data_IF_889841426998
#
_entry.id   IF_889841426998
#
_cell.length_a   1.000
_cell.length_b   1.000
_cell.length_c   1.000
_cell.angle_alpha   90.00
_cell.angle_beta   90.00
_cell.angle_gamma   90.00
#
_symmetry.space_group_name_H-M   'P 1'
#
loop_
_entity.id
_entity.type
_entity.pdbx_description
1 polymer ?
#
# COMPACT_ATOMS: atom_id res chain seq x y z
N UNK A 1 7.41 -14.52 10.52
CA UNK A 1 7.06 -14.67 9.17
C UNK A 1 6.07 -15.88 8.57
N UNK A 2 5.33 -14.91 7.68
CA UNK A 2 4.37 -16.47 7.52
C UNK A 2 4.85 -17.48 6.81
N UNK A 3 4.53 -18.52 7.08
CA UNK A 3 5.12 -19.91 6.57
C UNK A 3 4.28 -19.88 5.31
N UNK A 4 4.71 -20.93 4.34
CA UNK A 4 3.97 -20.94 3.04
C UNK A 4 3.87 -22.39 2.70
N UNK A 5 3.36 -22.93 2.25
CA UNK A 5 3.74 -24.27 1.14
C UNK A 5 3.66 -24.20 -0.29
N UNK A 6 2.99 -23.66 -0.70
CA UNK A 6 2.63 -22.99 -2.22
C UNK A 6 2.39 -21.39 -2.62
N UNK A 7 2.60 -21.50 -3.56
CA UNK A 7 2.90 -19.77 -4.37
C UNK A 7 1.25 -18.96 -3.63
N UNK A 8 0.32 -19.96 -4.00
CA UNK A 8 -1.08 -19.17 -3.65
C UNK A 8 -1.15 -18.84 -1.96
N UNK A 9 -0.79 -19.15 -1.44
CA UNK A 9 -0.76 -18.55 -0.02
C UNK A 9 -0.25 -17.28 0.20
N UNK A 10 0.85 -16.97 -0.69
CA UNK A 10 1.88 -15.68 -0.51
C UNK A 10 1.00 -14.63 -1.48
N UNK A 11 0.06 -15.13 -2.70
CA UNK A 11 -0.50 -14.18 -3.64
C UNK A 11 -1.86 -13.70 -2.87
N UNK A 12 -2.35 -14.60 -2.01
CA UNK A 12 -3.50 -14.18 -1.32
C UNK A 12 -3.06 -12.84 -0.33
N UNK A 13 -1.57 -12.51 -0.02
CA UNK A 13 -1.52 -11.72 0.91
C UNK A 13 -1.35 -10.22 -0.45
N UNK A 14 -0.19 -10.78 -0.89
CA UNK A 14 0.76 -9.72 -1.73
C UNK A 14 0.45 -10.01 -3.48
N UNK A 15 -0.30 -9.59 -4.25
CA UNK A 15 -0.29 -10.50 -6.08
C UNK A 15 1.12 -10.44 -6.31
N UNK A 16 1.29 -11.48 -7.00
CA UNK A 16 2.39 -12.01 -7.49
C UNK A 16 4.04 -12.47 -6.72
N UNK A 17 3.99 -12.67 -5.43
CA UNK A 17 4.95 -12.96 -4.36
C UNK A 17 4.55 -14.51 -4.09
N UNK A 18 5.49 -15.23 -4.00
CA UNK A 18 6.07 -16.98 -4.30
C UNK A 18 6.69 -17.52 -2.47
N UNK A 19 6.09 -18.55 -2.67
CA UNK A 19 6.61 -19.49 -1.64
C UNK A 19 7.82 -19.98 -1.65
N UNK A 20 9.08 -19.63 -1.28
CA UNK A 20 10.32 -19.90 -1.36
C UNK A 20 11.09 -20.18 -0.37
N UNK A 21 11.52 -21.63 -0.10
CA UNK A 21 12.17 -22.08 1.17
C UNK A 21 10.49 -22.05 2.51
N UNK A 22 9.69 -22.15 2.25
CA UNK A 22 8.33 -22.10 3.07
C UNK A 22 8.23 -20.77 3.39
N UNK A 23 8.73 -19.96 2.33
CA UNK A 23 8.80 -18.16 3.29
C UNK A 23 7.98 -17.31 1.81
N UNK A 24 6.83 -16.44 2.02
CA UNK A 24 6.67 -15.49 1.26
C UNK A 24 7.30 -14.46 0.77
N UNK A 25 7.88 -14.44 -0.64
CA UNK A 25 8.83 -13.28 -1.24
C UNK A 25 7.99 -12.54 -2.06
N UNK A 26 8.06 -11.21 -2.11
CA UNK A 26 8.40 -10.39 -2.56
C UNK A 26 8.30 -10.52 -3.99
N UNK A 27 7.64 -9.90 -5.23
CA UNK A 27 7.98 -9.91 -6.88
C UNK A 27 8.89 -9.43 -6.89
N UNK A 28 9.51 -9.47 -8.26
CA UNK A 28 11.13 -8.24 -8.52
C UNK A 28 10.35 -6.89 -8.64
N UNK A 29 11.17 -6.08 -8.25
CA UNK A 29 11.44 -4.78 -8.21
C UNK A 29 10.36 -4.44 -6.64
N UNK A 30 10.14 -5.15 -6.16
CA UNK A 30 9.47 -5.28 -4.55
C UNK A 30 10.21 -5.13 -3.68
N UNK A 31 10.59 -4.13 -2.23
CA UNK A 31 11.02 -4.71 -1.22
C UNK A 31 9.93 -4.92 0.19
N UNK A 32 10.21 -5.79 0.82
CA UNK A 32 9.73 -6.45 1.64
C UNK A 32 9.97 -5.58 2.88
N UNK A 33 8.02 -5.18 3.43
CA UNK A 33 8.33 -4.22 4.85
C UNK A 33 7.74 -4.95 5.70
N UNK A 34 7.94 -4.96 7.16
CA UNK A 34 6.82 -5.17 8.06
C UNK A 34 6.16 -4.06 8.19
N UNK A 35 4.56 -4.62 8.17
CA UNK A 35 3.39 -4.18 8.41
C UNK A 35 2.64 -4.21 9.88
N UNK A 36 2.16 -3.58 10.37
CA UNK A 36 1.55 -3.58 11.69
C UNK A 36 0.47 -4.39 12.02
N UNK A 37 -0.56 -3.87 10.90
CA UNK A 37 -1.86 -4.59 10.30
C UNK A 37 -2.11 -5.61 9.77
N UNK A 38 -0.60 -6.28 8.44
CA UNK A 38 -0.89 -7.14 7.74
C UNK A 38 0.35 -7.91 8.16
N UNK A 39 0.86 -7.83 9.10
CA UNK A 39 2.56 -9.05 9.44
C UNK A 39 3.41 -8.15 8.24
N UNK A 40 3.18 -8.19 6.94
CA UNK A 40 4.49 -7.97 6.03
C UNK A 40 3.40 -7.18 4.89
N UNK A 41 4.32 -6.45 3.95
CA UNK A 41 3.68 -5.69 2.40
C UNK A 41 4.94 -5.59 1.52
N UNK A 42 5.00 -5.53 0.29
CA UNK A 42 5.65 -5.59 -0.44
C UNK A 42 5.58 -3.77 -1.22
N UNK A 43 6.79 -3.15 -0.94
CA UNK A 43 6.63 -1.87 -1.29
C UNK A 43 7.20 -2.35 -3.11
N UNK A 44 6.52 -1.30 -4.14
CA UNK A 44 7.15 -0.95 -5.03
C UNK A 44 8.31 -0.18 -5.58
N UNK A 45 9.40 -0.34 -6.21
CA UNK A 45 10.34 0.16 -6.29
C UNK A 45 10.28 1.27 -7.32
N UNK A 46 9.86 1.03 -8.12
CA UNK A 46 9.05 1.60 -9.07
C UNK A 46 7.49 2.45 -9.17
N UNK A 47 7.79 3.57 -9.66
CA UNK A 47 6.37 4.33 -9.76
C UNK A 47 5.64 3.71 -11.12
N UNK A 48 4.03 3.89 -11.00
CA UNK A 48 3.18 3.14 -11.23
C UNK A 48 2.98 3.81 -12.90
N UNK A 49 3.01 5.49 -12.99
CA UNK A 49 2.64 6.40 -13.87
C UNK A 49 4.01 6.40 -14.62
N UNK A 50 5.30 6.41 -14.26
CA UNK A 50 6.42 6.38 -15.26
C UNK A 50 7.21 5.02 -15.60
N UNK A 51 6.64 4.07 -14.84
CA UNK A 51 7.54 3.10 -14.84
C UNK A 51 9.12 3.15 -14.17
N UNK A 52 9.46 3.90 -13.70
CA UNK A 52 11.01 4.36 -13.28
C UNK A 52 10.84 4.31 -11.51
N UNK A 53 12.34 4.11 -11.07
CA UNK A 53 12.16 4.37 -9.51
C UNK A 53 11.47 5.22 -9.35
N UNK A 54 10.47 5.08 -8.33
CA UNK A 54 9.34 6.03 -7.78
C UNK A 54 10.09 6.72 -6.47
N UNK A 55 9.73 7.52 -5.30
CA UNK A 55 9.78 8.36 -4.43
C UNK A 55 10.38 7.42 -3.38
N UNK A 56 11.46 7.93 -2.45
CA UNK A 56 12.09 6.82 -1.52
C UNK A 56 10.69 6.83 -0.10
N UNK A 57 9.82 7.19 0.24
CA UNK A 57 8.81 7.26 0.75
C UNK A 57 7.35 6.60 0.30
N UNK A 58 6.92 6.12 0.61
CA UNK A 58 5.78 5.03 -0.20
C UNK A 58 5.04 4.34 0.74
N UNK A 59 3.58 4.18 0.61
CA UNK A 59 2.86 3.29 1.20
C UNK A 59 2.88 1.88 0.39
N UNK A 60 2.46 1.01 0.59
CA UNK A 60 2.02 -0.14 0.16
C UNK A 60 0.96 -0.18 -1.28
N UNK A 61 -0.07 0.37 -0.88
CA UNK A 61 -1.29 0.65 -1.57
C UNK A 61 -1.22 2.35 -1.96
N UNK A 62 -1.69 2.45 -3.34
CA UNK A 62 -1.91 1.63 -4.30
C UNK A 62 -0.75 1.75 -4.99
N UNK A 63 0.11 0.11 -5.10
CA UNK A 63 0.70 -0.31 -5.94
C UNK A 63 1.55 0.23 -7.02
N UNK A 64 2.98 1.35 -6.61
CA UNK A 64 3.59 2.00 -7.36
C UNK A 64 3.38 3.57 -7.44
N UNK A 65 2.29 3.93 -6.31
CA UNK A 65 1.44 5.26 -6.23
C UNK A 65 1.00 5.40 -5.14
N UNK A 66 2.28 4.38 -3.68
CA UNK A 66 1.75 5.13 -2.27
C UNK A 66 2.24 6.13 -1.90
N UNK A 67 3.21 6.81 -2.00
CA UNK A 67 3.70 7.82 -2.27
C UNK A 67 2.94 9.24 -1.53
N UNK A 68 1.61 8.95 -2.51
CA UNK A 68 0.19 10.21 -2.89
C UNK A 68 -0.54 9.98 -1.76
N UNK A 69 -0.81 9.06 -1.20
CA UNK A 69 -1.66 8.43 0.19
C UNK A 69 -0.73 8.56 1.44
N UNK A 70 0.64 8.97 1.45
CA UNK A 70 1.06 9.07 2.83
C UNK A 70 0.74 10.64 3.89
N UNK A 71 0.09 10.01 5.06
CA UNK A 71 -0.36 10.97 5.91
C UNK A 71 0.17 12.20 5.42
N UNK A 72 -0.49 13.05 5.21
CA UNK A 72 0.00 14.69 5.57
C UNK A 72 -0.20 15.77 6.44
N UNK A 73 0.88 16.42 7.15
CA UNK A 73 0.67 17.55 8.05
C UNK A 73 -0.52 18.49 7.82
N UNK A 74 -1.34 18.73 8.86
CA UNK A 74 -2.19 19.72 8.58
C UNK A 74 -1.39 21.44 8.41
N UNK A 75 -1.23 21.50 6.84
CA UNK A 75 -0.74 23.16 6.89
C UNK A 75 -1.92 23.98 6.34
N UNK A 76 -1.93 25.15 6.85
CA UNK A 76 -2.92 26.00 5.67
C UNK A 76 -3.09 26.33 4.75
N UNK A 77 -2.35 25.98 4.03
CA UNK A 77 -1.63 25.41 2.23
C UNK A 77 -1.85 23.98 1.98
N UNK A 78 -2.74 23.51 2.08
CA UNK A 78 -2.69 21.80 1.63
C UNK A 78 -1.73 21.31 0.27
N UNK A 79 -1.16 22.13 -0.56
CA UNK A 79 -0.55 21.60 -1.79
C UNK A 79 1.11 21.53 -1.39
N UNK A 80 1.34 22.28 -0.06
CA UNK A 80 2.76 22.23 0.41
C UNK A 80 3.42 20.96 1.79
N UNK A 81 2.03 20.40 2.27
CA UNK A 81 1.93 19.50 3.47
C UNK A 81 2.98 18.73 3.38
N UNK A 82 4.31 18.60 4.35
CA UNK A 82 5.63 17.75 4.24
C UNK A 82 4.75 15.82 4.86
N UNK A 83 4.85 14.90 4.44
CA UNK A 83 4.93 13.23 4.95
C UNK A 83 4.85 13.54 6.12
N UNK A 84 4.30 13.11 7.31
CA UNK A 84 4.74 12.97 8.30
C UNK A 84 5.14 11.36 8.41
N UNK A 85 6.30 11.92 8.75
CA UNK A 85 7.81 10.64 9.18
C UNK A 85 7.53 9.53 10.69
N UNK A 86 7.80 8.97 10.35
CA UNK A 86 7.63 7.66 11.65
C UNK A 86 9.08 7.22 11.92
N UNK A 87 9.05 6.13 13.26
CA UNK A 87 10.45 5.16 13.20
C UNK A 87 9.45 4.13 12.89
N UNK A 88 9.65 2.90 12.04
CA UNK A 88 9.22 1.67 12.28
C UNK A 88 9.47 0.76 13.07
N UNK A 89 10.02 1.48 14.14
CA UNK A 89 10.34 0.71 15.22
C UNK A 89 9.46 0.79 16.44
N UNK A 90 8.83 2.23 16.70
CA UNK A 90 7.90 2.63 17.75
C UNK A 90 6.23 2.70 17.07
N UNK A 91 6.12 2.92 15.95
CA UNK A 91 4.74 3.30 15.34
C UNK A 91 4.16 4.35 15.23
N UNK A 92 4.82 5.43 15.77
CA UNK A 92 4.59 6.80 16.33
C UNK A 92 3.33 7.44 15.25
N UNK A 93 3.14 6.73 14.41
CA UNK A 93 1.65 6.86 13.86
C UNK A 93 0.26 7.20 14.79
N UNK A 94 -0.18 8.63 14.02
CA UNK A 94 -1.58 8.41 14.35
C UNK A 94 -2.98 7.52 14.53
N UNK A 95 -3.82 7.18 15.31
CA UNK A 95 -5.20 6.47 14.68
C UNK A 95 -5.26 6.30 13.23
N UNK A 96 -5.68 4.76 12.40
CA UNK A 96 -5.92 5.16 11.44
C UNK A 96 -4.88 4.83 10.23
N UNK A 97 -3.29 5.01 10.63
CA UNK A 97 -2.44 5.08 10.28
C UNK A 97 -1.23 4.44 10.76
N UNK A 98 -0.42 3.47 10.27
CA UNK A 98 0.81 2.44 10.81
C UNK A 98 1.72 3.13 10.09
N UNK A 99 3.05 3.04 10.42
CA UNK A 99 4.57 3.23 9.88
C UNK A 99 4.81 2.18 8.92
N UNK A 100 5.01 2.34 8.15
CA UNK A 100 5.69 1.48 7.07
C UNK A 100 6.83 2.21 6.51
N UNK A 101 7.88 1.45 7.18
CA UNK A 101 9.60 1.63 6.79
C UNK A 101 9.61 2.12 4.65
N UNK A 102 9.88 3.36 4.66
CA UNK A 102 10.41 3.46 3.35
C UNK A 102 11.49 2.87 2.77
N UNK A 103 11.51 3.05 1.32
CA UNK A 103 12.91 2.59 0.38
C UNK A 103 14.20 2.66 1.14
N UNK A 104 14.07 4.05 1.30
CA UNK A 104 15.35 4.69 1.98
C UNK A 104 15.26 5.80 3.15
N UNK A 105 16.02 6.00 4.28
CA UNK A 105 15.57 7.15 5.14
C UNK A 105 15.54 8.06 4.61
N UNK A 106 14.44 9.40 5.55
CA UNK A 106 14.35 10.29 5.13
C UNK A 106 14.54 11.05 7.14
N UNK A 107 15.54 12.28 6.79
CA UNK A 107 15.58 13.21 8.04
C UNK A 107 15.62 12.62 9.02
N UNK A 108 16.61 11.47 9.23
CA UNK A 108 16.73 11.10 10.55
C UNK A 108 15.49 9.63 11.05
N UNK A 109 14.56 9.01 10.29
CA UNK A 109 13.41 8.86 10.11
C UNK A 109 13.41 7.45 8.75
N UNK A 110 13.21 6.18 9.12
CA UNK A 110 12.54 5.30 8.41
C UNK A 110 11.59 4.83 7.84
N UNK A 111 10.71 5.64 7.80
CA UNK A 111 9.03 5.42 7.50
C UNK A 111 8.34 6.55 7.62
N UNK A 112 7.03 6.68 6.58
CA UNK A 112 6.10 7.33 6.57
C UNK A 112 4.51 6.81 7.14
N UNK A 113 3.86 7.53 7.59
CA UNK A 113 2.70 6.84 8.23
C UNK A 113 1.79 7.08 6.88
N UNK A 114 1.28 5.51 6.98
CA UNK A 114 0.32 4.82 5.72
C UNK A 114 -1.11 4.53 6.27
N UNK A 115 -1.97 4.44 5.76
CA UNK A 115 -2.96 3.96 6.02
C UNK A 115 -3.13 2.47 6.26
N UNK A 116 -3.75 2.62 7.64
CA UNK A 116 -4.20 1.08 8.01
C UNK A 116 -5.08 0.43 7.52
N UNK A 117 -4.94 -0.68 7.03
CA UNK A 117 -6.09 -1.96 7.10
C UNK A 117 -7.52 -0.86 6.87
N UNK A 118 -8.06 -0.77 8.40
CA UNK A 118 -9.82 -0.33 8.51
C UNK A 118 -9.00 1.29 7.66
N UNK A 119 -8.43 1.82 7.39
CA UNK A 119 -8.66 3.29 6.95
C UNK A 119 -8.62 3.00 5.76
N UNK A 120 -7.68 2.53 4.95
CA UNK A 120 -7.74 1.64 3.66
C UNK A 120 -8.75 0.84 2.97
N UNK A 121 -9.57 0.49 3.79
CA UNK A 121 -10.78 0.08 3.49
C UNK A 121 -12.21 1.06 3.58
N UNK A 122 -11.99 1.73 4.23
CA UNK A 122 -12.71 3.17 4.68
C UNK A 122 -12.40 3.93 3.81
N UNK A 123 -11.56 4.02 2.90
CA UNK A 123 -11.33 5.31 1.69
C UNK A 123 -12.33 4.96 0.62
N UNK A 124 -12.57 6.47 -0.25
CA UNK A 124 -13.32 6.17 -1.76
C UNK A 124 -12.49 5.51 -2.62
N UNK A 125 -13.48 4.40 -3.48
CA UNK A 125 -12.51 4.19 -5.09
C UNK A 125 -12.82 5.38 -5.23
N UNK A 126 -11.45 6.02 -6.34
CA UNK A 126 -11.53 6.68 -6.79
C UNK A 126 -11.41 6.42 -8.70
N UNK A 127 -12.38 6.31 -9.37
CA UNK A 127 -12.39 6.26 -10.70
C UNK A 127 -12.16 7.42 -11.73
N UNK A 128 -11.33 7.04 -12.80
CA UNK A 128 -10.76 7.89 -13.77
C UNK A 128 -10.86 8.04 -15.17
N UNK A 129 -11.77 8.86 -15.70
CA UNK A 129 -12.39 8.75 -16.93
C UNK A 129 -11.00 8.50 -17.46
N UNK A 130 -9.92 8.89 -17.64
CA UNK A 130 -8.91 8.72 -18.33
C UNK A 130 -8.12 7.35 -18.06
N UNK A 131 -8.53 6.88 -16.88
CA UNK A 131 -7.80 5.71 -16.14
C UNK A 131 -7.76 4.73 -17.47
N UNK A 132 -6.30 3.99 -17.34
CA UNK A 132 -5.69 2.66 -18.26
C UNK A 132 -5.30 1.93 -17.79
N UNK A 133 -5.15 1.47 -16.18
CA UNK A 133 -5.22 0.59 -15.44
C UNK A 133 -6.20 0.74 -14.64
N UNK A 134 -6.68 -1.14 -14.95
CA UNK A 134 -7.74 -2.00 -14.09
C UNK A 134 -7.05 -2.07 -13.06
N UNK A 135 -8.03 -1.75 -12.02
CA UNK A 135 -7.76 -2.12 -10.26
C UNK A 135 -9.32 -2.27 -9.65
N UNK A 136 -9.43 -2.64 -8.22
CA UNK A 136 -9.90 -3.36 -7.15
C UNK A 136 -10.26 -2.62 -6.26
N UNK A 137 -11.42 -2.28 -5.59
CA UNK A 137 -11.51 -1.49 -4.50
C UNK A 137 -12.99 -1.82 -3.66
N UNK A 138 -12.46 -1.56 -2.73
CA UNK A 138 -14.01 -1.94 -1.66
C UNK A 138 -14.56 -1.17 -1.63
N UNK A 139 -16.01 -1.04 -1.87
CA UNK A 139 -16.82 -0.21 -1.92
C UNK A 139 -18.29 0.06 -0.74
N UNK A 140 -17.35 -1.27 0.15
CA UNK A 140 -18.17 -1.39 1.70
C UNK A 140 -18.90 -2.55 2.06
N UNK A 141 -18.94 -3.30 0.64
CA UNK A 141 -19.91 -4.32 0.81
C UNK A 141 -19.23 -5.61 -0.44
N UNK A 142 -18.11 -5.62 -0.92
CA UNK A 142 -17.60 -6.04 -2.24
C UNK A 142 -16.76 -5.10 -2.25
N UNK A 143 -15.46 -6.12 -3.13
CA UNK A 143 -14.55 -5.73 -3.83
C UNK A 143 -15.11 -5.50 -5.61
N UNK A 144 -14.79 -4.44 -5.77
CA UNK A 144 -15.51 -3.85 -7.07
C UNK A 144 -14.24 -3.23 -8.06
N UNK A 145 -14.36 -3.68 -9.63
CA UNK A 145 -13.30 -3.38 -10.28
C UNK A 145 -13.58 -1.87 -10.82
N UNK A 146 -12.61 -1.08 -10.70
CA UNK A 146 -12.12 0.67 -11.79
C UNK A 146 -11.44 1.01 -12.31
N UNK A 147 -11.34 1.74 -12.99
CA UNK A 147 -10.12 2.39 -13.87
C UNK A 147 -9.44 3.63 -12.93
N UNK A 148 -7.98 3.27 -12.68
CA UNK A 148 -6.85 4.18 -12.31
C UNK A 148 -5.89 4.69 -13.41
N UNK A 149 -6.34 5.58 -12.90
CA UNK A 149 -4.88 6.93 -13.64
C UNK A 149 -3.58 7.05 -12.61
N UNK A 150 -2.73 6.84 -12.82
CA UNK A 150 -1.57 6.52 -11.53
C UNK A 150 -1.36 8.50 -11.67
N UNK A 151 -1.41 9.04 -12.42
CA UNK A 151 -1.07 10.37 -12.47
C UNK A 151 -1.73 11.65 -11.55
N UNK A 152 -3.42 10.54 -11.39
CA UNK A 152 -4.35 11.66 -11.04
C UNK A 152 -4.14 11.10 -8.93
N UNK A 153 -4.89 12.00 -8.54
CA UNK A 153 -5.14 11.76 -6.76
C UNK A 153 -5.90 10.89 -6.78
N UNK A 154 -5.66 9.79 -5.70
CA UNK A 154 -6.59 8.88 -5.59
C UNK A 154 -6.12 8.59 -4.14
N UNK A 155 -6.64 7.01 -3.61
CA UNK A 155 -6.67 6.78 -2.31
C UNK A 155 -6.04 5.12 -2.09
N UNK A 156 -5.89 4.95 -0.52
CA UNK A 156 -4.98 3.32 -0.92
C UNK A 156 -6.10 2.40 -0.87
N UNK A 157 -6.84 2.82 -1.22
CA UNK A 157 -8.54 1.55 -1.47
C UNK A 157 -8.25 1.61 -3.46
N UNK A 158 -7.06 1.12 -3.44
CA UNK A 158 -6.48 0.38 -5.03
C UNK A 158 -6.00 -0.84 -4.85
N UNK A 159 -6.38 -2.00 -5.56
CA UNK A 159 -5.25 -2.99 -5.09
C UNK A 159 -5.66 -3.85 -6.40
N UNK A 160 -4.54 -4.55 -6.51
CA UNK A 160 -3.98 -4.71 -8.13
C UNK A 160 -5.14 -5.69 -9.03
N UNK A 161 -5.35 -6.65 -7.51
CA UNK A 161 -5.93 -7.60 -7.84
C UNK A 161 -7.73 -7.98 -7.02
N UNK A 162 -8.91 -8.26 -7.50
CA UNK A 162 -9.92 -9.11 -6.88
C UNK A 162 -9.17 -9.89 -5.26
N UNK A 163 -8.93 -10.71 -5.68
CA UNK A 163 -8.34 -11.71 -4.39
C UNK A 163 -7.21 -10.39 -3.09
N UNK A 164 -6.52 -9.73 -4.18
CA UNK A 164 -5.49 -8.83 -2.69
C UNK A 164 -6.90 -7.66 -1.99
N UNK A 165 -7.88 -7.69 -2.92
CA UNK A 165 -9.12 -6.62 -2.30
C UNK A 165 -9.49 -7.58 -1.29
N UNK A 166 -10.61 -8.58 -1.70
CA UNK A 166 -10.75 -9.52 -0.69
C UNK A 166 -9.83 -10.10 0.65
N UNK A 167 -9.13 -10.58 0.59
CA UNK A 167 -7.90 -10.52 1.43
C UNK A 167 -7.93 -9.69 2.38
N UNK A 168 -8.01 -8.36 1.97
CA UNK A 168 -7.38 -7.46 2.70
C UNK A 168 -9.02 -6.40 3.20
N UNK A 169 -9.65 -6.44 2.79
CA UNK A 169 -11.11 -5.77 3.12
C UNK A 169 -12.47 -6.60 3.13
N UNK A 170 -12.20 -8.21 3.30
CA UNK A 170 -13.40 -8.48 3.39
C UNK A 170 -13.27 -9.45 4.20
N UNK A 171 -11.95 -9.90 4.60
CA UNK A 171 -11.22 -10.83 5.37
C UNK A 171 -10.72 -10.28 6.38
N UNK A 172 -11.26 -9.34 7.16
CA UNK A 172 -9.97 -7.97 7.93
C UNK A 172 -10.13 -9.09 9.29
N UNK A 173 -11.12 -10.36 9.64
CA UNK A 173 -10.97 -11.25 10.47
C UNK A 173 -10.73 -12.57 10.57
N UNK A 174 -10.52 -13.09 9.25
CA UNK A 174 -10.26 -14.75 9.20
C UNK A 174 -8.85 -15.59 9.51
#
# INVERSE_FOLDING_TARGET
LIKCTEDRECEEIWPGSTCQRARCRCPENYVRRKSPSREWVCLSVNDAATGQVGPPLTCPLPDGAGYQVILRGSSTNNLLSPPVLCSSKTNDCETGYECIQGLSPVDGLDGACCPDQITTCAHPIFDHESGTLERWGFDGSECVRFKWDPEKPSSANNFKTKLQCESYCVNIFA
#
